data_IF_012900335090
#
_entry.id   IF_012900335090
#
_cell.length_a   1.000
_cell.length_b   1.000
_cell.length_c   1.000
_cell.angle_alpha   90.00
_cell.angle_beta   90.00
_cell.angle_gamma   90.00
#
_symmetry.space_group_name_H-M   'P 1'
#
loop_
_entity.id
_entity.type
_entity.pdbx_description
1 polymer ?
#
# COMPACT_ATOMS: atom_id res chain seq x y z
N UNK A 1 2.61 -16.77 -17.35
CA UNK A 1 3.65 -17.69 -16.74
C UNK A 1 3.56 -18.58 -16.16
N UNK A 2 3.46 -19.56 -16.11
CA UNK A 2 2.89 -20.56 -14.83
C UNK A 2 4.24 -21.08 -14.18
N UNK A 3 4.04 -20.75 -12.85
CA UNK A 3 5.74 -20.84 -11.98
C UNK A 3 4.82 -21.71 -10.32
N UNK A 4 5.86 -22.24 -10.40
CA UNK A 4 5.56 -23.61 -9.20
C UNK A 4 6.43 -22.84 -8.09
N UNK A 5 5.80 -22.50 -6.92
CA UNK A 5 6.36 -21.51 -5.91
C UNK A 5 5.48 -22.70 -4.41
N UNK A 6 6.45 -22.46 -3.57
CA UNK A 6 5.88 -22.97 -2.06
C UNK A 6 5.54 -21.99 -1.32
N UNK A 7 4.13 -21.75 -0.98
CA UNK A 7 3.14 -20.62 -0.23
C UNK A 7 2.88 -21.65 1.02
N UNK A 8 3.08 -20.94 2.43
CA UNK A 8 2.37 -21.62 3.32
C UNK A 8 0.98 -21.06 3.60
N UNK A 9 0.35 -22.32 4.02
CA UNK A 9 -0.89 -22.85 3.94
C UNK A 9 -1.92 -21.46 4.94
N UNK A 10 -1.40 -21.48 6.02
CA UNK A 10 -1.72 -20.24 7.18
C UNK A 10 -1.59 -19.02 6.42
N UNK A 11 -1.02 -18.41 5.75
CA UNK A 11 -1.02 -17.18 4.73
C UNK A 11 -1.81 -17.36 3.99
N UNK A 12 -2.16 -18.28 3.19
CA UNK A 12 -2.86 -18.09 2.28
C UNK A 12 -4.59 -18.08 2.72
N UNK A 13 -4.98 -19.04 4.09
CA UNK A 13 -6.00 -19.29 5.04
C UNK A 13 -6.20 -17.30 5.11
N UNK A 14 -5.26 -16.66 5.54
CA UNK A 14 -5.39 -15.37 6.12
C UNK A 14 -5.68 -14.16 4.90
N UNK A 15 -4.70 -14.54 3.70
CA UNK A 15 -5.21 -13.82 2.79
C UNK A 15 -6.45 -14.53 2.22
N UNK A 16 -7.04 -15.25 1.78
CA UNK A 16 -8.25 -15.49 1.48
C UNK A 16 -9.51 -14.77 2.56
N UNK A 17 -8.97 -14.98 3.50
CA UNK A 17 -10.37 -14.52 4.76
C UNK A 17 -10.07 -12.99 4.43
N UNK A 18 -9.12 -12.38 4.29
CA UNK A 18 -9.16 -10.83 3.64
C UNK A 18 -9.31 -10.55 2.26
N UNK A 19 -9.64 -11.03 1.54
CA UNK A 19 -9.45 -11.05 -0.54
C UNK A 19 -11.03 -11.70 -0.41
N UNK A 20 -11.88 -11.46 -1.39
CA UNK A 20 -13.02 -11.85 -2.49
C UNK A 20 -12.84 -12.61 -3.71
N UNK A 21 -11.03 -12.87 -3.39
CA UNK A 21 -10.93 -14.33 -4.67
C UNK A 21 -11.22 -14.95 -4.37
N UNK A 22 -11.42 -15.77 -5.79
CA UNK A 22 -12.53 -17.06 -5.88
C UNK A 22 -10.97 -18.14 -5.89
N UNK A 23 -9.45 -17.79 -6.59
CA UNK A 23 -8.93 -18.64 -6.95
C UNK A 23 -7.60 -18.34 -6.20
N UNK A 24 -6.42 -19.20 -5.87
CA UNK A 24 -5.22 -19.24 -5.61
C UNK A 24 -4.55 -17.53 -6.91
N UNK A 25 -4.87 -18.25 -7.64
CA UNK A 25 -4.15 -17.30 -8.64
C UNK A 25 -4.34 -16.12 -8.89
N UNK A 26 -6.20 -15.57 -8.50
CA UNK A 26 -6.30 -14.12 -8.59
C UNK A 26 -5.87 -13.47 -7.26
N UNK A 27 -6.05 -14.60 -6.31
CA UNK A 27 -5.00 -13.74 -4.73
C UNK A 27 -3.70 -13.19 -5.35
N UNK A 28 -3.04 -14.21 -6.29
CA UNK A 28 -1.68 -13.85 -6.00
C UNK A 28 -1.48 -12.66 -6.77
N UNK A 29 -2.38 -13.12 -7.98
CA UNK A 29 -1.90 -11.37 -9.09
C UNK A 29 -2.69 -10.26 -8.45
N UNK A 30 -3.71 -10.27 -7.13
CA UNK A 30 -4.20 -8.95 -6.69
C UNK A 30 -2.89 -8.53 -5.55
N UNK A 31 -2.30 -9.57 -4.83
CA UNK A 31 -1.09 -9.54 -3.94
C UNK A 31 0.13 -9.40 -4.39
N UNK A 32 0.29 -9.39 -5.85
CA UNK A 32 1.57 -8.92 -6.67
C UNK A 32 0.69 -7.15 -7.12
N UNK A 33 -0.19 -6.65 -7.78
CA UNK A 33 -0.62 -5.29 -7.65
C UNK A 33 -0.14 -4.99 -6.70
N UNK A 34 -1.21 -4.91 -5.56
CA UNK A 34 -0.95 -4.03 -4.34
C UNK A 34 0.73 -4.07 -4.21
N UNK A 35 1.67 -5.18 -4.22
CA UNK A 35 2.95 -5.42 -3.49
C UNK A 35 3.79 -3.98 -4.34
N UNK A 36 3.33 -3.74 -6.02
CA UNK A 36 3.93 -2.97 -6.57
C UNK A 36 3.04 -1.64 -6.73
N UNK A 37 2.02 -1.51 -6.19
CA UNK A 37 1.44 -0.12 -5.93
C UNK A 37 2.34 0.57 -4.15
N UNK A 38 2.50 -0.27 -3.34
CA UNK A 38 2.86 -0.20 -2.17
C UNK A 38 4.66 0.57 -2.52
N UNK A 39 5.22 -0.09 -3.54
CA UNK A 39 6.36 -0.25 -3.75
C UNK A 39 6.53 1.00 -4.77
N UNK A 40 5.59 1.18 -5.72
CA UNK A 40 5.91 2.76 -6.51
C UNK A 40 5.40 3.56 -6.09
N UNK A 41 4.78 3.86 -4.43
CA UNK A 41 4.27 4.50 -3.59
C UNK A 41 5.90 5.12 -3.24
N UNK A 42 6.40 5.01 -4.00
CA UNK A 42 8.35 5.60 -3.96
C UNK A 42 7.96 7.26 -2.99
N UNK A 43 9.03 6.85 -1.84
CA UNK A 43 9.85 8.14 -1.40
C UNK A 43 8.88 9.59 -1.38
N UNK A 44 7.57 9.78 -0.27
CA UNK A 44 7.39 10.86 -0.59
C UNK A 44 8.46 12.22 -0.46
N UNK A 45 9.96 11.47 0.14
CA UNK A 45 11.05 12.60 0.15
C UNK A 45 11.35 13.00 -1.32
N UNK A 46 11.17 12.55 -3.09
CA UNK A 46 11.03 12.54 -3.76
C UNK A 46 10.37 13.63 -3.90
N UNK A 47 9.16 14.02 -3.36
CA UNK A 47 8.49 15.24 -3.74
C UNK A 47 8.56 16.25 -2.42
N UNK A 48 9.62 16.16 -1.40
CA UNK A 48 10.07 16.96 -0.15
C UNK A 48 11.07 17.81 -1.52
N UNK A 49 10.50 19.77 -1.17
CA UNK A 49 11.61 20.57 -2.51
C UNK A 49 10.96 20.71 -3.73
N UNK A 50 10.29 19.94 -3.92
CA UNK A 50 9.11 19.88 -5.27
C UNK A 50 7.96 20.72 -5.42
N UNK A 51 7.12 20.67 -4.30
CA UNK A 51 6.11 21.48 -3.55
C UNK A 51 6.45 22.21 -2.66
N UNK A 52 5.84 23.71 -3.52
CA UNK A 52 5.40 25.15 -2.20
C UNK A 52 4.56 24.48 -1.51
N UNK A 53 4.48 25.06 -0.33
CA UNK A 53 2.95 25.23 0.30
C UNK A 53 2.79 26.43 0.12
N UNK A 54 1.01 26.67 0.19
CA UNK A 54 0.56 27.51 0.01
C UNK A 54 0.69 28.56 0.79
N UNK A 55 1.34 30.03 0.66
CA UNK A 55 1.27 31.25 1.66
C UNK A 55 0.44 30.65 3.11
N UNK A 56 -0.89 30.67 2.67
CA UNK A 56 -1.83 30.55 4.13
C UNK A 56 -1.84 29.72 4.76
N UNK A 57 -0.77 28.29 4.93
CA UNK A 57 -0.91 27.32 5.21
C UNK A 57 -0.21 27.00 5.93
N UNK A 58 -0.81 27.17 7.34
CA UNK A 58 0.27 26.94 9.29
C UNK A 58 -0.09 25.10 9.45
N UNK A 59 0.16 25.14 9.28
CA UNK A 59 0.45 23.44 9.86
C UNK A 59 0.36 23.24 11.71
N UNK A 60 1.01 24.64 12.42
CA UNK A 60 1.16 24.58 13.73
C UNK A 60 -0.48 24.73 14.23
N UNK A 61 -1.24 25.20 13.40
CA UNK A 61 -3.35 25.83 13.53
C UNK A 61 -3.79 24.26 13.67
N UNK A 62 -3.81 23.82 12.49
CA UNK A 62 -4.08 22.14 12.67
C UNK A 62 -3.88 21.08 13.78
N UNK A 63 -2.36 21.47 14.58
CA UNK A 63 -1.92 20.72 15.76
C UNK A 63 -2.84 21.23 17.32
N UNK A 64 -2.57 22.04 17.08
CA UNK A 64 -3.21 23.34 18.65
C UNK A 64 -4.57 22.76 18.84
N UNK A 65 -5.62 22.15 17.42
CA UNK A 65 -7.07 21.70 17.99
C UNK A 65 -6.80 20.42 18.85
N UNK A 66 -6.10 19.90 19.06
CA UNK A 66 -5.72 17.96 19.75
C UNK A 66 -5.29 18.40 21.14
N UNK A 67 -5.37 19.53 21.88
CA UNK A 67 -5.28 19.98 23.28
C UNK A 67 -6.68 20.16 23.99
#
# INVERSE_FOLDING_TARGET
>A
MRTNIVIDDDLLNEAFSLSEAKTKKELIHEALKLYIRIKKRKDLTELAGAISFHEGYDHKRLRRTRG
#
